data_IF_109084787950
#
_entry.id   IF_109084787950
#
_cell.length_a   1.000
_cell.length_b   1.000
_cell.length_c   1.000
_cell.angle_alpha   90.00
_cell.angle_beta   90.00
_cell.angle_gamma   90.00
#
_symmetry.space_group_name_H-M   'P 1'
#
loop_
_entity.id
_entity.type
_entity.pdbx_description
1 polymer ?
#
# COMPACT_ATOMS: atom_id res chain seq x y z
N UNK A 1 -2.66 -24.79 12.58
CA UNK A 1 -3.37 -24.09 13.54
C UNK A 1 -3.97 -23.03 12.75
N UNK A 2 -4.83 -22.33 13.31
CA UNK A 2 -6.32 -21.28 13.08
C UNK A 2 -6.91 -22.26 12.23
N UNK A 3 -7.11 -22.90 10.73
CA UNK A 3 -7.96 -23.96 9.98
C UNK A 3 -7.78 -25.05 10.47
N UNK A 4 -7.39 -25.32 11.56
CA UNK A 4 -7.54 -26.57 12.09
C UNK A 4 -7.08 -27.69 11.33
N UNK A 5 -6.11 -26.81 10.09
CA UNK A 5 -5.28 -28.32 9.92
C UNK A 5 -4.00 -28.62 10.52
N UNK A 6 -3.65 -28.41 11.32
CA UNK A 6 -2.70 -28.35 12.69
C UNK A 6 -2.42 -28.23 14.33
N UNK A 7 -2.07 -28.92 14.78
CA UNK A 7 -2.22 -28.81 16.45
C UNK A 7 -1.44 -27.91 16.75
N UNK A 8 -2.30 -27.51 18.26
CA UNK A 8 -1.67 -26.22 18.71
C UNK A 8 -0.40 -26.04 19.19
N UNK A 9 0.12 -27.10 19.87
CA UNK A 9 1.25 -27.68 19.82
C UNK A 9 2.47 -27.59 18.98
N UNK A 10 2.17 -27.63 17.92
CA UNK A 10 2.86 -27.74 16.86
C UNK A 10 3.24 -25.60 16.02
N UNK A 11 3.03 -25.14 16.70
CA UNK A 11 3.20 -23.67 17.00
C UNK A 11 4.55 -23.37 17.01
N UNK A 12 5.30 -22.89 16.42
CA UNK A 12 6.92 -22.78 17.24
C UNK A 12 6.68 -21.89 17.93
N UNK A 13 6.07 -21.56 19.10
CA UNK A 13 5.86 -20.18 20.13
C UNK A 13 5.73 -21.13 21.13
N UNK A 14 6.54 -20.81 22.45
CA UNK A 14 6.71 -21.37 23.72
C UNK A 14 7.63 -20.05 24.79
N UNK A 15 6.37 -19.85 25.28
CA UNK A 15 7.48 -19.51 27.03
C UNK A 15 8.71 -20.42 27.55
N UNK A 16 9.57 -20.03 27.91
CA UNK A 16 10.72 -20.61 28.44
C UNK A 16 10.51 -20.46 30.05
N UNK A 17 10.00 -19.14 30.20
CA UNK A 17 9.30 -18.79 31.42
C UNK A 17 8.70 -17.25 31.41
N UNK A 18 8.56 -16.85 32.47
CA UNK A 18 8.01 -15.53 32.76
C UNK A 18 7.86 -14.31 32.00
N UNK A 19 9.13 -14.11 31.56
CA UNK A 19 9.60 -12.78 30.79
C UNK A 19 10.25 -13.36 29.06
N UNK A 20 10.62 -14.80 29.06
CA UNK A 20 11.24 -15.21 28.20
C UNK A 20 10.32 -16.06 27.31
N UNK A 21 10.33 -15.50 25.46
CA UNK A 21 9.68 -16.42 24.83
C UNK A 21 10.80 -17.01 23.50
N UNK A 22 10.36 -17.54 23.67
CA UNK A 22 11.36 -18.47 22.03
C UNK A 22 9.86 -18.43 21.16
N UNK A 23 10.56 -18.09 19.67
CA UNK A 23 9.84 -18.26 18.49
C UNK A 23 10.83 -18.72 17.32
N UNK A 24 10.14 -20.32 17.29
CA UNK A 24 11.06 -20.72 16.06
C UNK A 24 10.05 -20.87 14.45
N UNK A 25 11.17 -19.99 13.68
CA UNK A 25 10.50 -19.92 12.82
C UNK A 25 11.33 -21.01 11.41
N UNK A 26 10.16 -21.52 10.26
CA UNK A 26 10.35 -22.59 9.56
C UNK A 26 11.78 -22.20 8.49
N UNK A 27 11.50 -20.83 8.37
CA UNK A 27 12.91 -20.28 7.13
C UNK A 27 12.87 -18.89 7.96
N UNK A 28 14.31 -18.55 8.22
CA UNK A 28 14.90 -17.38 8.20
C UNK A 28 13.86 -15.99 7.82
N UNK A 29 13.84 -14.76 8.84
CA UNK A 29 12.85 -14.11 8.61
C UNK A 29 13.77 -12.46 9.00
N UNK A 30 14.15 -11.71 8.39
CA UNK A 30 14.77 -10.48 9.13
C UNK A 30 13.73 -9.64 9.21
N UNK A 31 12.67 -9.16 8.83
CA UNK A 31 11.63 -8.56 9.28
C UNK A 31 10.89 -9.11 10.24
N UNK A 32 11.08 -10.21 10.75
CA UNK A 32 10.35 -10.93 11.78
C UNK A 32 10.38 -9.94 13.36
N UNK A 33 11.16 -8.88 13.49
CA UNK A 33 11.25 -8.17 14.70
C UNK A 33 9.92 -7.03 14.06
N UNK A 34 9.73 -6.39 12.97
CA UNK A 34 9.12 -5.30 12.53
C UNK A 34 7.55 -6.45 12.21
N UNK A 35 7.39 -7.94 12.15
CA UNK A 35 6.02 -8.47 12.12
C UNK A 35 5.42 -8.48 13.52
N UNK A 36 6.59 -8.78 14.41
CA UNK A 36 6.03 -8.82 16.00
C UNK A 36 5.50 -7.64 16.47
N UNK A 37 5.81 -6.11 15.94
CA UNK A 37 5.11 -4.96 15.79
C UNK A 37 3.67 -4.61 15.51
N UNK A 38 3.00 -5.48 15.08
CA UNK A 38 1.51 -5.73 14.01
C UNK A 38 0.84 -6.25 15.55
N UNK A 39 -0.36 -5.32 15.00
CA UNK A 39 -1.28 -5.24 16.25
C UNK A 39 -2.16 -6.61 16.43
N UNK A 40 -2.36 -7.72 15.38
CA UNK A 40 -2.56 -9.04 15.12
C UNK A 40 -1.67 -9.69 16.78
N UNK A 41 -0.60 -9.49 17.04
CA UNK A 41 0.21 -10.17 17.21
C UNK A 41 0.46 -9.45 18.85
N UNK A 42 -0.43 -8.82 18.99
CA UNK A 42 -0.65 -8.35 20.93
C UNK A 42 -0.95 -9.16 21.79
N UNK A 43 -0.39 -9.00 22.50
CA UNK A 43 -0.58 -9.93 23.55
C UNK A 43 -1.82 -10.10 24.09
N UNK A 44 -2.66 -11.20 24.78
CA UNK A 44 -3.91 -10.83 25.15
C UNK A 44 -3.53 -12.11 26.66
N UNK A 45 -4.41 -10.99 27.67
CA UNK A 45 -4.58 -11.92 28.56
C UNK A 45 -6.00 -13.08 28.86
N UNK A 46 -5.30 -14.42 28.77
CA UNK A 46 -5.88 -15.44 28.88
C UNK A 46 -7.39 -16.03 29.37
N UNK A 47 -7.04 -15.21 31.32
CA UNK A 47 -7.75 -15.38 32.04
C UNK A 47 -9.18 -14.41 31.98
N UNK A 48 -8.72 -12.86 31.49
CA UNK A 48 -10.03 -12.48 30.86
C UNK A 48 -10.69 -12.64 29.61
N UNK A 49 -9.57 -13.43 28.24
CA UNK A 49 -10.36 -13.37 27.58
C UNK A 49 -11.59 -14.79 27.96
N UNK A 50 -10.86 -16.06 28.21
CA UNK A 50 -11.72 -16.84 28.87
C UNK A 50 -13.02 -16.45 29.95
N UNK A 51 -12.93 -15.60 30.84
CA UNK A 51 -13.97 -15.10 31.30
C UNK A 51 -15.00 -14.25 30.71
N UNK A 52 -14.85 -13.48 29.93
CA UNK A 52 -15.54 -12.74 28.66
C UNK A 52 -16.19 -13.79 27.67
N UNK A 53 -15.29 -14.42 27.05
CA UNK A 53 -15.55 -15.71 26.15
C UNK A 53 -16.11 -15.04 25.03
N UNK A 54 -17.98 -15.60 24.32
CA UNK A 54 -18.15 -14.80 23.60
C UNK A 54 -18.39 -13.19 23.39
N UNK A 55 -17.81 -12.72 24.92
CA UNK A 55 -18.57 -11.30 24.97
C UNK A 55 -17.05 -10.13 24.87
N UNK A 56 -16.29 -11.12 24.35
CA UNK A 56 -14.94 -10.16 24.84
C UNK A 56 -14.24 -9.59 23.42
N UNK A 57 -14.01 -8.24 23.45
CA UNK A 57 -14.03 -7.21 22.88
C UNK A 57 -15.51 -6.62 22.62
N UNK A 58 -16.55 -6.54 22.56
CA UNK A 58 -17.81 -6.24 22.27
C UNK A 58 -18.10 -4.78 23.04
N UNK A 59 -17.39 -4.66 23.81
CA UNK A 59 -17.46 -2.96 24.74
C UNK A 59 -16.66 -2.64 25.45
N UNK A 60 -16.39 -1.77 25.44
CA UNK A 60 -14.62 -1.19 26.71
C UNK A 60 -14.53 -1.89 28.14
N UNK A 61 -15.97 -2.69 28.48
CA UNK A 61 -15.85 -3.57 29.70
C UNK A 61 -15.09 -4.88 29.78
N UNK A 62 -15.32 -5.30 28.35
CA UNK A 62 -14.85 -6.70 27.95
C UNK A 62 -13.64 -6.93 26.82
N UNK A 63 -12.88 -5.68 27.20
CA UNK A 63 -11.24 -5.51 26.41
C UNK A 63 -10.55 -5.15 27.75
N UNK A 64 -9.18 -5.55 27.40
CA UNK A 64 -7.90 -5.07 28.59
C UNK A 64 -7.01 -4.57 27.62
N UNK A 65 -6.62 -3.46 28.14
CA UNK A 65 -5.12 -2.76 27.43
C UNK A 65 -3.77 -2.95 28.13
N UNK A 66 -3.04 -3.47 27.27
CA UNK A 66 -1.60 -3.26 28.14
C UNK A 66 -0.95 -1.87 27.49
N UNK A 67 -1.52 -1.14 26.68
CA UNK A 67 -0.65 -0.11 25.90
C UNK A 67 -1.13 1.07 26.35
N UNK A 68 -0.44 2.50 25.78
CA UNK A 68 -0.18 3.56 26.70
C UNK A 68 -1.74 4.04 27.18
N UNK A 69 -2.63 3.84 26.59
CA UNK A 69 -4.19 4.33 26.39
C UNK A 69 -5.06 2.95 26.90
N UNK A 70 -6.34 3.05 27.41
CA UNK A 70 -7.47 2.37 27.93
C UNK A 70 -8.60 3.18 26.62
N UNK A 71 -9.47 2.18 26.73
CA UNK A 71 -10.56 2.30 25.52
C UNK A 71 -11.39 2.88 26.85
N UNK A 72 -12.33 3.83 26.09
CA UNK A 72 -13.89 4.05 27.03
C UNK A 72 -14.75 4.68 25.69
N UNK A 73 -15.84 4.08 26.69
CA UNK A 73 -17.20 4.43 25.98
C UNK A 73 -17.30 3.79 24.74
N UNK A 74 -16.66 2.90 24.09
CA UNK A 74 -17.02 2.41 22.88
C UNK A 74 -17.64 0.81 23.10
N UNK A 75 -18.66 0.70 22.02
CA UNK A 75 -19.40 -0.59 21.44
C UNK A 75 -19.58 -0.38 20.25
N UNK A 76 -19.36 -1.88 19.60
CA UNK A 76 -19.85 -2.52 18.37
C UNK A 76 -20.49 -1.54 17.25
N UNK A 77 -21.68 -0.31 17.87
CA UNK A 77 -22.12 0.55 17.03
C UNK A 77 -21.62 2.11 17.31
N UNK A 78 -20.45 2.32 18.48
CA UNK A 78 -20.88 3.51 18.67
C UNK A 78 -20.20 4.32 17.72
N UNK A 79 -20.52 5.49 17.34
CA UNK A 79 -19.81 6.43 16.79
C UNK A 79 -18.99 7.51 17.47
N UNK A 80 -19.24 7.17 18.55
CA UNK A 80 -18.02 8.42 19.68
C UNK A 80 -17.43 7.53 20.24
N UNK A 81 -16.45 7.71 20.82
CA UNK A 81 -15.28 6.86 21.81
C UNK A 81 -14.15 7.83 22.61
N UNK A 82 -13.73 7.39 23.89
CA UNK A 82 -12.58 7.95 23.77
C UNK A 82 -11.31 7.16 24.60
N UNK A 83 -10.55 7.62 24.41
CA UNK A 83 -9.19 6.71 24.93
C UNK A 83 -8.70 7.70 25.76
N UNK A 84 -8.41 7.36 27.15
CA UNK A 84 -7.72 7.77 28.93
C UNK A 84 -6.19 7.59 28.80
N UNK A 85 -5.35 8.10 29.27
CA UNK A 85 -3.85 7.54 29.27
C UNK A 85 -4.35 6.48 30.64
N UNK A 86 -2.85 5.61 30.39
CA UNK A 86 -2.89 4.34 30.63
C UNK A 86 -2.01 4.38 32.13
N UNK A 87 -2.24 4.87 33.77
CA UNK A 87 -1.86 4.47 34.14
C UNK A 87 -0.36 3.48 34.54
N UNK A 88 -1.21 2.63 34.24
CA UNK A 88 -0.27 1.11 34.45
C UNK A 88 0.88 0.80 33.69
N UNK A 89 0.50 1.34 32.28
CA UNK A 89 1.26 1.38 31.02
C UNK A 89 3.15 1.36 31.70
N UNK A 90 3.66 0.68 31.25
CA UNK A 90 5.26 0.56 31.94
C UNK A 90 6.15 1.60 31.47
N UNK A 91 5.39 2.95 30.26
CA UNK A 91 6.41 4.17 29.92
C UNK A 91 5.74 5.08 29.74
N UNK A 92 3.96 5.13 30.90
CA UNK A 92 3.59 6.17 30.92
C UNK A 92 3.53 7.38 31.84
N UNK A 93 4.84 7.77 31.58
CA UNK A 93 5.96 8.87 31.89
C UNK A 93 5.51 10.01 30.84
N UNK A 94 5.84 8.84 29.80
CA UNK A 94 6.22 9.34 28.68
C UNK A 94 4.87 10.17 27.73
N UNK A 95 3.73 9.58 28.06
CA UNK A 95 3.19 9.64 27.45
C UNK A 95 1.91 10.70 27.86
N UNK A 96 1.99 11.83 27.13
CA UNK A 96 1.46 13.14 27.14
C UNK A 96 0.30 13.68 27.48
N UNK A 97 -0.21 13.29 26.53
CA UNK A 97 -1.93 13.60 26.04
C UNK A 97 -3.22 12.33 27.24
N UNK A 98 -3.31 13.26 28.48
CA UNK A 98 -4.28 12.23 29.14
C UNK A 98 -6.02 12.08 28.28
N UNK A 99 -6.12 12.40 27.77
CA UNK A 99 -7.79 11.67 27.03
C UNK A 99 -7.12 12.33 25.41
N UNK A 100 -7.98 11.14 24.47
CA UNK A 100 -8.15 11.40 23.27
C UNK A 100 -9.98 10.86 23.02
N UNK A 101 -10.50 11.92 22.25
CA UNK A 101 -11.99 11.53 21.91
C UNK A 101 -11.95 12.03 20.31
N UNK A 102 -12.69 10.75 19.98
CA UNK A 102 -13.43 10.10 18.48
C UNK A 102 -14.60 10.40 18.09
N UNK A 103 -14.56 10.83 17.08
CA UNK A 103 -15.56 11.10 16.37
C UNK A 103 -15.99 10.34 15.20
N UNK A 104 -16.88 9.98 14.38
CA UNK A 104 -17.06 9.12 13.35
C UNK A 104 -18.20 9.96 12.63
N UNK A 105 -17.59 10.98 11.51
CA UNK A 105 -17.84 11.58 11.02
C UNK A 105 -17.67 11.56 9.19
N UNK A 106 -18.78 11.02 8.60
CA UNK A 106 -19.44 10.31 7.09
C UNK A 106 -19.25 11.44 6.28
N UNK A 107 -19.39 12.89 6.72
CA UNK A 107 -19.39 13.52 5.22
C UNK A 107 -17.86 14.98 5.62
N UNK A 108 -17.58 14.82 4.77
CA UNK A 108 -16.05 16.03 4.43
C UNK A 108 -16.43 17.59 4.93
N UNK A 109 -17.63 18.15 4.63
CA UNK A 109 -17.80 19.26 5.04
C UNK A 109 -18.21 19.22 6.71
N UNK A 110 -18.64 18.40 7.16
CA UNK A 110 -19.37 18.51 8.61
C UNK A 110 -17.88 18.25 9.53
N UNK A 111 -16.75 17.47 8.74
CA UNK A 111 -15.08 17.41 9.63
C UNK A 111 -14.90 18.85 9.30
N UNK A 112 -14.65 19.11 8.30
CA UNK A 112 -14.17 20.86 8.27
C UNK A 112 -14.75 22.01 9.26
N UNK A 113 -16.31 21.67 9.22
CA UNK A 113 -16.53 22.97 10.21
C UNK A 113 -16.28 22.38 11.44
N UNK A 114 -16.19 21.15 12.09
CA UNK A 114 -15.57 21.15 13.20
C UNK A 114 -14.47 21.44 13.51
N UNK A 115 -13.35 21.26 12.46
CA UNK A 115 -11.73 21.55 12.44
C UNK A 115 -12.39 23.15 12.95
N UNK A 116 -12.66 23.89 11.58
CA UNK A 116 -12.59 25.59 11.83
C UNK A 116 -13.63 25.64 13.03
N UNK A 117 -14.48 25.07 13.52
CA UNK A 117 -14.94 25.62 15.11
C UNK A 117 -13.75 25.18 16.04
N UNK A 118 -12.79 24.70 16.13
CA UNK A 118 -12.29 24.13 16.94
C UNK A 118 -12.64 23.05 17.67
N UNK A 119 -13.50 22.38 17.16
CA UNK A 119 -14.05 20.92 18.16
C UNK A 119 -13.13 19.59 17.95
N UNK A 120 -12.49 19.68 16.86
CA UNK A 120 -11.98 18.89 16.42
C UNK A 120 -9.99 18.95 16.16
N UNK A 121 -9.44 18.84 16.65
CA UNK A 121 -7.40 18.90 16.74
C UNK A 121 -7.38 18.62 15.37
N UNK A 122 -7.42 17.56 14.60
CA UNK A 122 -7.52 17.50 13.65
C UNK A 122 -8.84 16.42 12.18
N UNK A 123 -8.18 16.72 11.07
CA UNK A 123 -9.09 15.82 9.60
C UNK A 123 -8.68 15.58 9.06
N UNK A 124 -8.80 14.47 7.92
CA UNK A 124 -8.73 14.36 6.62
C UNK A 124 -9.06 15.17 5.56
N UNK A 125 -8.41 15.24 4.80
CA UNK A 125 -9.17 16.26 3.96
C UNK A 125 -9.34 15.74 2.03
N UNK A 126 -10.61 15.88 1.54
CA UNK A 126 -10.25 15.23 0.31
C UNK A 126 -11.14 15.93 -0.51
N UNK A 127 -10.95 15.80 -2.37
CA UNK A 127 -11.51 16.94 -2.62
C UNK A 127 -11.25 18.65 -2.93
N UNK A 128 -11.84 19.14 -2.95
CA UNK A 128 -11.62 20.27 -2.94
C UNK A 128 -11.13 21.16 -2.03
N UNK A 129 -10.70 20.52 -0.61
CA UNK A 129 -10.72 20.85 0.53
C UNK A 129 -9.22 20.62 0.66
N UNK A 130 -8.67 20.03 -0.29
CA UNK A 130 -7.26 19.45 -0.49
C UNK A 130 -6.70 20.76 -0.49
N UNK A 131 -6.72 21.60 -1.62
CA UNK A 131 -7.10 22.66 -2.58
C UNK A 131 -6.95 24.27 -1.61
N UNK A 132 -8.34 23.96 -1.10
CA UNK A 132 -8.37 24.89 0.22
C UNK A 132 -7.42 24.65 1.15
N UNK A 133 -6.96 24.07 1.78
CA UNK A 133 -6.40 23.83 2.96
C UNK A 133 -4.60 23.77 2.87
N UNK A 134 -4.30 23.75 1.25
CA UNK A 134 -2.47 23.81 0.85
C UNK A 134 -2.01 24.49 1.77
N UNK A 135 -2.22 25.42 1.81
CA UNK A 135 -1.68 26.95 2.76
C UNK A 135 -1.33 26.74 4.02
N UNK A 136 -2.34 25.94 4.55
CA UNK A 136 -2.83 26.34 5.98
C UNK A 136 -1.58 25.48 6.77
N UNK A 137 -0.91 26.04 7.64
CA UNK A 137 0.38 25.70 8.45
C UNK A 137 0.23 24.10 9.24
N UNK A 138 -1.27 23.95 9.45
CA UNK A 138 -1.08 22.26 10.17
C UNK A 138 -1.66 21.46 8.32
N UNK A 139 -1.26 21.93 7.56
CA UNK A 139 -1.48 20.80 6.15
C UNK A 139 -0.51 19.84 6.08
N UNK A 140 -0.83 18.86 6.15
CA UNK A 140 0.17 17.87 6.19
C UNK A 140 -0.28 16.42 4.74
N UNK A 141 0.50 16.33 4.14
CA UNK A 141 0.32 15.15 3.31
C UNK A 141 1.64 13.75 3.34
N UNK A 142 0.94 12.73 4.04
CA UNK A 142 1.98 11.80 4.18
C UNK A 142 1.43 10.39 3.04
N UNK A 143 2.82 9.87 2.29
CA UNK A 143 2.74 9.15 1.76
C UNK A 143 1.91 7.34 2.03
N UNK A 144 1.56 6.82 1.78
CA UNK A 144 0.73 5.65 2.40
C UNK A 144 0.97 4.25 1.21
N UNK A 145 1.28 3.43 2.14
CA UNK A 145 1.64 2.05 1.83
C UNK A 145 1.29 1.38 0.37
N UNK A 146 0.35 2.12 -0.36
CA UNK A 146 -0.74 2.03 -1.16
C UNK A 146 -0.12 2.32 -2.69
N UNK A 147 -0.16 1.62 -3.48
CA UNK A 147 0.74 1.80 -4.59
C UNK A 147 -0.69 1.53 -5.75
N UNK A 148 -1.28 2.52 -6.67
CA UNK A 148 -1.94 2.26 -8.31
C UNK A 148 -1.32 2.03 -9.23
N UNK A 149 -1.72 1.12 -9.52
CA UNK A 149 -0.76 0.65 -10.77
C UNK A 149 -1.82 -0.01 -12.28
N UNK A 150 -1.14 -0.10 -13.59
CA UNK A 150 -1.95 -0.51 -14.40
C UNK A 150 -1.40 -1.78 -14.34
N UNK A 151 -2.22 -3.02 -13.89
CA UNK A 151 -2.51 -4.21 -14.16
C UNK A 151 -2.12 -5.04 -15.39
N UNK A 152 -1.74 -5.80 -15.93
CA UNK A 152 -1.69 -6.44 -17.27
C UNK A 152 -2.00 -7.87 -17.34
N UNK A 153 -2.65 -8.33 -18.21
CA UNK A 153 -3.29 -9.70 -18.72
C UNK A 153 -2.34 -10.21 -19.27
N UNK A 154 -1.23 -10.24 -19.22
CA UNK A 154 0.21 -10.90 -19.92
C UNK A 154 -0.48 -11.74 -20.82
N UNK A 155 -0.65 -13.23 -19.64
CA UNK A 155 -0.69 -14.29 -19.95
C UNK A 155 -1.83 -14.48 -20.85
N UNK A 156 -2.91 -13.79 -20.70
CA UNK A 156 -4.35 -13.81 -21.39
C UNK A 156 -4.49 -13.28 -22.79
N UNK A 157 -3.50 -12.25 -23.08
CA UNK A 157 -3.67 -11.55 -24.02
C UNK A 157 -2.26 -11.43 -24.81
N UNK A 158 -2.07 -11.78 -26.19
CA UNK A 158 -1.08 -11.81 -26.89
C UNK A 158 -0.23 -10.84 -27.57
N UNK A 159 -1.43 -10.08 -27.25
CA UNK A 159 -0.59 -8.18 -27.83
C UNK A 159 0.12 -7.89 -26.45
N UNK A 160 -0.11 -8.09 -25.27
CA UNK A 160 0.75 -7.98 -24.27
C UNK A 160 1.43 -8.53 -23.61
N UNK A 161 2.29 -9.62 -24.41
CA UNK A 161 2.99 -10.79 -24.59
C UNK A 161 4.21 -9.87 -25.28
N UNK A 162 4.02 -9.40 -25.91
CA UNK A 162 4.83 -8.25 -27.01
C UNK A 162 5.64 -7.26 -25.57
N UNK A 163 7.20 -7.18 -25.51
CA UNK A 163 7.49 -6.22 -24.85
C UNK A 163 7.72 -4.82 -24.98
N UNK A 164 7.55 -5.03 -26.05
CA UNK A 164 7.12 -3.45 -26.77
C UNK A 164 6.07 -2.89 -26.94
N UNK A 165 4.97 -3.68 -26.73
CA UNK A 165 3.47 -3.29 -26.38
C UNK A 165 3.67 -2.28 -24.46
N UNK A 166 4.01 -3.21 -23.84
CA UNK A 166 3.96 -2.94 -22.67
C UNK A 166 5.00 -1.67 -22.17
N UNK A 167 5.76 -1.93 -22.72
CA UNK A 167 7.10 -0.60 -22.58
C UNK A 167 6.65 0.54 -23.39
N UNK A 168 6.32 0.28 -24.06
CA UNK A 168 5.10 1.38 -24.71
C UNK A 168 4.37 2.10 -24.03
N UNK A 169 3.13 1.23 -23.63
CA UNK A 169 2.65 1.58 -22.67
C UNK A 169 3.07 2.67 -21.33
N UNK A 170 3.92 2.50 -20.81
CA UNK A 170 4.70 2.19 -19.68
C UNK A 170 5.40 3.45 -20.01
N UNK A 171 5.35 4.04 -21.05
CA UNK A 171 6.57 5.39 -21.36
C UNK A 171 5.72 6.29 -22.21
N UNK A 172 4.22 5.92 -21.96
CA UNK A 172 2.99 6.93 -22.55
C UNK A 172 1.71 7.40 -21.41
N UNK A 173 2.64 7.53 -20.19
CA UNK A 173 1.95 8.01 -19.51
C UNK A 173 2.55 8.81 -18.72
N UNK A 174 2.36 10.61 -18.45
CA UNK A 174 2.61 11.41 -17.99
C UNK A 174 2.47 11.32 -16.57
N UNK A 175 3.04 11.08 -15.22
CA UNK A 175 2.54 10.56 -14.23
C UNK A 175 2.39 11.80 -13.43
N UNK A 176 3.37 12.64 -13.38
CA UNK A 176 3.41 14.47 -12.80
C UNK A 176 1.69 14.98 -13.13
N UNK A 177 1.59 14.55 -14.78
CA UNK A 177 0.43 15.12 -14.70
C UNK A 177 -0.88 14.58 -14.14
N UNK A 178 -0.94 12.61 -14.21
CA UNK A 178 -2.33 12.55 -13.37
C UNK A 178 -2.37 12.96 -11.96
N UNK A 179 -1.21 13.10 -11.41
CA UNK A 179 -0.99 13.06 -9.90
C UNK A 179 -1.58 14.75 -9.28
N UNK A 180 -0.55 16.11 -10.53
CA UNK A 180 -1.15 17.04 -10.15
C UNK A 180 -2.24 17.93 -11.11
N UNK A 181 -3.12 17.05 -12.09
CA UNK A 181 -4.11 17.65 -12.82
C UNK A 181 -5.53 16.80 -12.64
N UNK A 182 -5.12 15.32 -12.04
CA UNK A 182 -6.71 14.44 -12.11
C UNK A 182 -6.76 14.12 -10.58
N UNK A 183 -5.53 13.97 -9.74
CA UNK A 183 -5.58 13.25 -8.47
C UNK A 183 -5.63 14.94 -7.62
N UNK A 184 -4.90 15.46 -7.38
CA UNK A 184 -4.78 16.57 -6.73
C UNK A 184 -4.80 16.08 -5.07
N UNK A 185 -4.80 15.43 -4.59
CA UNK A 185 -4.67 14.53 -3.10
C UNK A 185 -3.17 14.43 -2.75
N UNK A 186 -2.51 14.54 -3.46
CA UNK A 186 -1.01 14.64 -2.36
C UNK A 186 -0.59 13.15 -3.17
N UNK A 187 -0.68 12.41 -3.36
CA UNK A 187 -0.13 11.35 -4.20
C UNK A 187 0.55 11.41 -5.32
N UNK A 188 1.71 10.66 -5.09
CA UNK A 188 3.23 11.27 -5.62
C UNK A 188 3.33 9.67 -6.98
N UNK A 189 4.12 10.82 -7.62
CA UNK A 189 4.28 9.95 -9.38
C UNK A 189 5.20 8.63 -8.81
N UNK A 190 4.89 7.27 -9.26
CA UNK A 190 5.99 6.61 -9.19
C UNK A 190 5.72 5.58 -10.03
N UNK A 191 7.64 5.32 -10.20
CA UNK A 191 7.52 4.31 -11.58
C UNK A 191 8.01 3.04 -11.33
N UNK A 192 8.03 2.38 -10.48
CA UNK A 192 8.72 1.21 -10.05
C UNK A 192 7.42 0.44 -8.94
N UNK A 193 6.79 -0.66 -8.67
CA UNK A 193 5.70 -1.29 -8.01
C UNK A 193 6.26 -1.12 -6.35
N UNK A 194 7.29 -0.66 -5.78
CA UNK A 194 7.77 -0.45 -4.31
C UNK A 194 7.54 0.73 -4.24
N UNK A 195 6.78 1.51 -3.10
CA UNK A 195 7.01 2.96 -2.51
C UNK A 195 7.56 3.28 -2.19
N UNK A 196 7.66 4.50 -1.77
CA UNK A 196 8.98 5.16 -0.83
C UNK A 196 8.70 4.72 0.57
N UNK A 197 9.82 5.19 1.68
CA UNK A 197 9.73 5.20 2.56
C UNK A 197 9.35 3.75 3.72
N UNK A 198 9.69 2.67 2.79
CA UNK A 198 10.20 1.15 3.38
C UNK A 198 11.12 0.58 4.18
N UNK A 199 12.46 1.19 2.96
CA UNK A 199 13.77 0.53 3.38
C UNK A 199 14.71 1.37 2.49
N UNK A 200 15.43 1.48 3.10
CA UNK A 200 16.96 2.44 2.79
C UNK A 200 18.18 1.43 2.86
N UNK A 201 18.62 1.55 1.66
CA UNK A 201 20.26 0.87 0.99
C UNK A 201 21.09 1.05 2.62
N UNK A 202 21.90 -0.25 2.76
CA UNK A 202 22.33 -0.09 4.35
C UNK A 202 23.95 0.64 4.07
N UNK A 203 24.05 0.70 2.65
CA UNK A 203 25.31 1.50 2.47
C UNK A 203 25.30 2.97 2.13
N UNK A 204 24.03 3.12 1.30
CA UNK A 204 23.97 4.64 0.81
C UNK A 204 23.35 6.03 1.60
N UNK A 205 22.47 5.07 2.30
CA UNK A 205 21.15 5.10 2.74
C UNK A 205 20.02 6.23 2.27
N UNK A 206 20.28 6.19 1.31
CA UNK A 206 18.90 6.21 -0.14
C UNK A 206 18.07 5.50 0.33
N UNK A 207 16.65 5.95 0.02
CA UNK A 207 15.56 4.92 -0.41
C UNK A 207 15.77 4.18 -1.45
N UNK A 208 14.86 2.68 -1.35
CA UNK A 208 14.72 1.83 -2.44
C UNK A 208 14.33 1.93 -3.45
N UNK A 209 13.05 2.57 -3.28
CA UNK A 209 12.12 3.24 -4.12
C UNK A 209 13.24 4.43 -5.26
N UNK A 210 13.48 5.50 -4.57
CA UNK A 210 14.40 6.52 -5.73
C UNK A 210 15.49 5.89 -6.29
N UNK A 211 16.11 4.76 -5.44
CA UNK A 211 17.07 3.88 -6.34
C UNK A 211 16.90 3.47 -7.91
N UNK A 212 15.17 3.08 -7.62
CA UNK A 212 14.76 2.05 -8.35
C UNK A 212 14.07 3.48 -9.44
N UNK A 213 13.54 4.17 -8.73
CA UNK A 213 13.25 5.19 -10.34
C UNK A 213 14.26 5.75 -10.85
N UNK A 214 14.89 6.34 -9.95
CA UNK A 214 16.62 6.63 -11.24
C UNK A 214 16.60 5.38 -11.99
N UNK A 215 16.30 4.27 -12.37
CA UNK A 215 17.00 3.35 -13.63
C UNK A 215 15.39 3.00 -14.28
N UNK A 216 14.42 3.38 -13.84
CA UNK A 216 12.95 3.33 -14.40
C UNK A 216 13.02 4.07 -15.86
N UNK A 217 12.23 3.50 -16.89
CA UNK A 217 11.74 4.42 -18.25
C UNK A 217 11.57 5.70 -16.93
N UNK A 218 10.89 6.66 -17.98
CA UNK A 218 10.15 8.09 -17.71
C UNK A 218 8.86 8.09 -19.50
N UNK A 219 8.24 9.10 -18.69
CA UNK A 219 7.33 9.49 -19.62
C UNK A 219 7.98 10.01 -21.16
N UNK A 220 7.87 9.66 -22.70
CA UNK A 220 8.50 10.35 -23.45
C UNK A 220 7.49 10.13 -24.64
N UNK A 221 6.98 10.75 -25.18
CA UNK A 221 6.39 10.78 -26.36
C UNK A 221 7.38 10.01 -27.80
N UNK A 222 8.66 10.30 -27.66
CA UNK A 222 10.00 10.25 -28.62
C UNK A 222 9.71 8.26 -28.55
N UNK A 223 10.07 8.18 -27.24
CA UNK A 223 10.84 6.58 -27.04
C UNK A 223 9.15 5.66 -27.15
N UNK A 224 8.34 6.08 -26.45
CA UNK A 224 6.85 5.30 -26.65
C UNK A 224 6.40 5.08 -28.23
N UNK A 225 6.62 6.54 -29.07
CA UNK A 225 6.43 5.98 -30.31
C UNK A 225 7.19 5.39 -31.05
N UNK A 226 8.53 5.54 -30.61
CA UNK A 226 9.26 4.41 -31.30
C UNK A 226 8.95 2.65 -30.79
N UNK A 227 9.00 2.38 -29.42
CA UNK A 227 8.70 0.95 -28.71
C UNK A 227 7.31 0.83 -29.97
N UNK A 228 6.59 1.57 -29.84
CA UNK A 228 5.09 0.77 -30.12
C UNK A 228 5.12 0.84 -31.99
N UNK A 229 5.73 1.40 -32.54
CA UNK A 229 6.52 1.35 -33.67
C UNK A 229 7.27 -0.21 -34.12
N UNK A 230 7.77 -0.58 -33.31
CA UNK A 230 8.49 -1.87 -33.25
C UNK A 230 7.55 -2.47 -32.48
N UNK A 231 6.18 -2.62 -31.77
CA UNK A 231 5.36 -3.08 -31.29
C UNK A 231 4.37 -3.69 -32.72
N UNK A 232 3.81 -2.76 -33.53
CA UNK A 232 3.28 -3.10 -34.40
C UNK A 232 3.89 -3.64 -35.73
N UNK A 233 4.98 -4.14 -35.74
CA UNK A 233 5.78 -4.81 -36.83
C UNK A 233 5.75 -5.43 -36.64
N UNK A 234 6.24 -6.33 -35.25
CA UNK A 234 6.47 -7.49 -34.65
C UNK A 234 5.10 -8.09 -34.89
N UNK A 235 3.87 -7.68 -34.09
CA UNK A 235 2.55 -7.92 -33.93
C UNK A 235 1.81 -7.79 -35.59
N UNK A 236 2.53 -7.37 -36.71
CA UNK A 236 1.97 -7.41 -38.01
C UNK A 236 0.55 -6.59 -38.01
N UNK A 237 0.38 -5.64 -37.12
CA UNK A 237 -1.14 -5.04 -36.71
C UNK A 237 -1.04 -3.59 -36.24
N UNK A 238 -1.35 -2.86 -37.24
CA UNK A 238 -1.56 -1.41 -37.48
C UNK A 238 -2.98 -1.44 -36.61
N UNK A 239 -3.67 -1.47 -36.07
CA UNK A 239 -4.56 -0.70 -34.96
C UNK A 239 -4.82 -1.94 -33.84
N UNK A 240 -4.56 -1.81 -32.74
CA UNK A 240 -4.95 -2.62 -31.52
C UNK A 240 -5.96 -2.34 -31.01
N UNK A 241 -6.86 -2.63 -30.60
CA UNK A 241 -7.69 -2.27 -29.07
C UNK A 241 -7.43 -3.26 -28.09
N UNK A 242 -7.41 -2.35 -27.07
CA UNK A 242 -7.39 -3.09 -25.63
C UNK A 242 -8.56 -2.52 -24.61
N UNK A 243 -8.64 -3.59 -23.79
CA UNK A 243 -10.07 -3.05 -22.78
C UNK A 243 -9.37 -2.77 -21.43
N UNK A 244 -9.89 -1.59 -20.92
CA UNK A 244 -8.92 -0.95 -19.57
C UNK A 244 -10.16 -1.25 -18.85
N UNK A 245 -10.45 -2.30 -17.32
CA UNK A 245 -11.25 -2.30 -16.84
C UNK A 245 -10.92 -1.30 -15.35
N UNK A 246 -11.91 -0.47 -15.24
CA UNK A 246 -11.79 0.53 -13.93
C UNK A 246 -13.01 0.26 -12.98
N UNK A 247 -12.62 0.92 -11.55
CA UNK A 247 -13.64 0.55 -10.46
C UNK A 247 -14.82 1.82 -10.92
N UNK A 248 -16.13 1.40 -10.65
CA UNK A 248 -17.27 2.21 -10.71
C UNK A 248 -17.36 3.61 -9.25
N UNK A 249 -16.54 4.08 -8.78
CA UNK A 249 -15.87 4.97 -8.26
C UNK A 249 -15.26 6.42 -9.36
N UNK A 250 -15.53 7.73 -8.84
CA UNK A 250 -15.28 9.09 -9.60
C UNK A 250 -13.94 8.99 -9.59
N UNK A 251 -12.94 8.42 -9.20
CA UNK A 251 -11.68 8.63 -9.12
C UNK A 251 -11.08 7.59 -10.05
N UNK A 252 -11.79 6.60 -9.74
CA UNK A 252 -11.36 5.71 -11.05
C UNK A 252 -11.56 5.54 -12.41
N UNK A 253 -12.54 6.63 -12.43
CA UNK A 253 -12.92 6.83 -13.73
C UNK A 253 -12.32 8.00 -14.00
N UNK A 254 -12.02 8.90 -13.21
CA UNK A 254 -10.60 10.20 -13.81
C UNK A 254 -9.63 9.23 -14.21
N UNK A 255 -8.89 8.83 -13.66
CA UNK A 255 -7.81 7.73 -14.08
C UNK A 255 -7.91 7.03 -15.00
N UNK A 256 -9.10 6.11 -15.64
CA UNK A 256 -9.23 5.60 -16.14
C UNK A 256 -9.39 6.17 -17.85
N UNK A 257 -10.40 7.82 -17.99
CA UNK A 257 -10.33 8.84 -18.98
C UNK A 257 -8.91 9.27 -19.33
N UNK A 258 -8.30 9.52 -18.33
CA UNK A 258 -6.31 10.23 -18.61
C UNK A 258 -5.86 8.78 -19.24
N UNK A 259 -5.72 7.89 -18.54
CA UNK A 259 -5.14 6.88 -19.18
C UNK A 259 -5.56 6.40 -20.75
N UNK A 260 -6.43 6.67 -20.93
CA UNK A 260 -7.68 6.07 -22.47
C UNK A 260 -7.19 7.82 -23.21
N UNK A 261 -6.98 8.60 -22.96
CA UNK A 261 -6.48 9.72 -23.57
C UNK A 261 -5.10 9.73 -23.93
N UNK A 262 -4.23 9.43 -23.06
CA UNK A 262 -2.80 9.16 -22.59
C UNK A 262 -2.19 7.94 -24.05
N UNK A 263 -2.51 7.24 -23.59
CA UNK A 263 -1.77 6.05 -24.75
C UNK A 263 -2.84 5.96 -25.95
N UNK A 264 -4.18 6.69 -26.47
CA UNK A 264 -4.73 6.99 -27.75
C UNK A 264 -3.78 7.90 -28.23
N UNK A 265 -3.30 9.34 -27.79
CA UNK A 265 -2.83 10.10 -27.91
C UNK A 265 -1.00 9.72 -28.42
N UNK A 266 -0.78 9.02 -27.60
CA UNK A 266 0.96 9.07 -27.28
C UNK A 266 1.38 7.52 -28.21
N UNK A 267 0.05 6.81 -28.88
CA UNK A 267 0.32 5.57 -29.84
C UNK A 267 -1.02 5.57 -30.73
N UNK A 268 -0.19 5.77 -31.93
CA UNK A 268 -1.05 6.15 -32.95
C UNK A 268 -1.29 4.37 -33.11
N UNK A 269 -2.80 4.22 -33.45
CA UNK A 269 -3.45 3.30 -34.04
C UNK A 269 -4.08 2.54 -32.34
N UNK A 270 -3.66 2.45 -31.68
CA UNK A 270 -4.39 2.10 -30.23
C UNK A 270 -5.54 2.70 -29.86
N UNK A 271 -6.26 2.00 -30.17
CA UNK A 271 -8.10 2.14 -29.29
C UNK A 271 -7.98 1.24 -27.50
N UNK A 272 -8.31 1.85 -26.72
CA UNK A 272 -8.81 2.02 -25.25
C UNK A 272 -10.22 2.20 -25.17
N UNK A 273 -10.71 0.86 -24.43
CA UNK A 273 -12.10 0.73 -24.49
C UNK A 273 -11.99 0.71 -22.79
N UNK A 274 -12.64 1.61 -21.85
CA UNK A 274 -12.41 2.07 -20.86
C UNK A 274 -14.21 1.58 -20.04
N UNK A 275 -14.07 0.17 -19.48
CA UNK A 275 -15.28 -0.55 -18.76
C UNK A 275 -15.20 -0.36 -17.75
N UNK A 276 -16.21 -0.03 -17.07
CA UNK A 276 -16.54 0.66 -15.45
C UNK A 276 -17.42 -0.81 -14.98
N UNK A 277 -16.44 -1.02 -14.07
CA UNK A 277 -17.50 -2.07 -13.16
C UNK A 277 -17.21 -2.46 -11.96
N UNK A 278 -18.47 -2.97 -11.06
CA UNK A 278 -18.48 -2.68 -9.47
C UNK A 278 -16.71 -3.42 -8.86
N UNK A 279 -16.20 -2.93 -8.17
CA UNK A 279 -15.34 -3.46 -7.98
C UNK A 279 -14.89 -4.74 -7.50
N UNK A 280 -15.18 -5.34 -6.89
CA UNK A 280 -15.34 -6.92 -6.37
C UNK A 280 -15.50 -7.85 -8.05
N UNK A 281 -15.93 -6.89 -9.04
CA UNK A 281 -16.43 -7.37 -10.39
C UNK A 281 -15.12 -7.97 -11.17
N UNK A 282 -14.35 -6.55 -10.77
CA UNK A 282 -13.24 -6.15 -11.78
C UNK A 282 -12.03 -7.20 -10.89
N UNK A 283 -11.97 -7.29 -10.02
CA UNK A 283 -10.78 -7.96 -8.97
C UNK A 283 -11.49 -9.45 -9.26
N UNK A 284 -12.86 -10.25 -9.50
CA UNK A 284 -13.10 -11.78 -9.94
C UNK A 284 -12.15 -11.64 -11.22
N UNK A 285 -12.57 -10.86 -12.95
CA UNK A 285 -12.15 -10.72 -13.95
C UNK A 285 -10.55 -10.94 -13.77
N UNK A 286 -9.59 -10.16 -12.52
CA UNK A 286 -8.30 -10.46 -12.77
C UNK A 286 -7.65 -11.21 -12.33
N UNK A 287 -8.57 -11.86 -11.45
CA UNK A 287 -8.31 -13.86 -10.58
C UNK A 287 -8.37 -14.52 -11.95
N UNK A 288 -9.51 -14.58 -12.45
CA UNK A 288 -9.54 -15.38 -13.64
C UNK A 288 -8.85 -15.14 -14.98
N UNK A 289 -8.08 -14.16 -15.09
CA UNK A 289 -7.42 -13.82 -16.08
C UNK A 289 -7.74 -13.39 -17.27
N UNK A 290 -9.40 -13.07 -16.98
CA UNK A 290 -10.17 -12.16 -18.24
C UNK A 290 -10.36 -10.71 -18.76
N UNK A 291 -9.16 -10.32 -18.71
CA UNK A 291 -8.87 -8.61 -18.45
C UNK A 291 -7.84 -8.35 -19.40
N UNK A 292 -7.64 -7.18 -20.25
CA UNK A 292 -6.15 -6.80 -21.09
C UNK A 292 -5.57 -5.73 -19.95
N UNK A 293 -6.23 -4.60 -19.76
CA UNK A 293 -5.45 -3.76 -18.55
C UNK A 293 -7.10 -3.74 -17.82
N UNK A 294 -6.15 -3.31 -16.34
CA UNK A 294 -7.17 -2.84 -15.04
C UNK A 294 -6.55 -1.79 -14.43
N UNK A 295 -7.09 -0.95 -13.72
CA UNK A 295 -6.85 -0.35 -12.29
C UNK A 295 -6.87 -0.94 -11.73
N UNK A 296 -5.66 -1.40 -11.32
CA UNK A 296 -5.49 -2.44 -10.01
C UNK A 296 -4.20 -1.31 -8.85
N UNK A 297 -3.69 -2.14 -7.79
CA UNK A 297 -2.74 -1.77 -7.34
C UNK A 297 -2.65 -2.66 -5.69
N UNK A 298 -1.62 -2.49 -4.49
CA UNK A 298 -1.67 -3.20 -3.40
C UNK A 298 -1.24 -1.96 -2.49
N UNK A 299 -1.68 -2.93 -1.57
CA UNK A 299 -1.40 -2.03 -0.15
C UNK A 299 -0.54 -3.54 1.07
N UNK A 300 0.91 -2.87 0.88
CA UNK A 300 1.73 -4.19 1.38
C UNK A 300 2.18 -3.54 2.61
N UNK A 301 3.02 -4.61 2.86
CA UNK A 301 3.43 -4.60 4.35
C UNK A 301 4.53 -3.45 3.75
N UNK A 302 5.71 -3.09 5.29
CA UNK A 302 6.51 -2.76 5.68
C UNK A 302 8.13 -2.89 4.57
N UNK A 303 7.84 -3.68 3.83
CA UNK A 303 9.04 -4.37 2.96
C UNK A 303 8.60 -4.31 2.22
N UNK A 304 9.94 -4.25 1.06
CA UNK A 304 9.71 -4.39 -0.60
C UNK A 304 9.50 -5.74 -1.25
N UNK A 305 9.87 -6.28 -0.24
CA UNK A 305 9.12 -8.06 -0.87
C UNK A 305 7.82 -7.97 -1.02
N UNK A 306 6.92 -7.48 0.21
CA UNK A 306 5.52 -7.65 -0.23
C UNK A 306 5.31 -6.83 -1.44
N UNK A 307 5.98 -6.01 -2.41
CA UNK A 307 5.50 -5.46 -3.82
C UNK A 307 5.84 -6.43 -4.90
N UNK A 308 7.16 -6.85 -4.67
CA UNK A 308 7.79 -7.48 -5.82
C UNK A 308 7.11 -8.98 -5.65
N UNK A 309 6.76 -9.72 -4.73
CA UNK A 309 6.57 -10.94 -4.68
C UNK A 309 5.28 -10.90 -5.31
N UNK A 310 4.31 -9.88 -5.71
CA UNK A 310 3.58 -10.42 -6.57
C UNK A 310 3.40 -10.19 -8.15
N UNK A 311 4.74 -10.68 -8.71
CA UNK A 311 5.58 -11.30 -9.39
C UNK A 311 5.64 -12.61 -9.67
N UNK A 312 5.88 -13.29 -8.32
CA UNK A 312 6.57 -14.62 -8.31
C UNK A 312 5.83 -15.44 -8.94
N UNK A 313 6.03 -16.55 -9.48
CA UNK A 313 5.30 -17.32 -10.55
C UNK A 313 3.99 -17.96 -9.83
N UNK A 314 4.03 -18.28 -8.71
CA UNK A 314 3.66 -19.03 -7.94
C UNK A 314 2.30 -18.32 -7.03
N UNK A 315 2.64 -17.02 -6.72
CA UNK A 315 1.94 -16.10 -5.90
C UNK A 315 0.42 -16.58 -6.61
N UNK A 316 -0.35 -16.14 -5.35
CA UNK A 316 -1.78 -16.20 -5.61
C UNK A 316 -2.68 -14.97 -6.50
N UNK A 317 -2.06 -13.87 -6.32
CA UNK A 317 -2.24 -12.33 -7.17
C UNK A 317 -1.18 -12.24 -7.82
N UNK A 318 -0.91 -13.26 -8.14
CA UNK A 318 0.07 -12.95 -9.87
C UNK A 318 -0.84 -12.71 -11.21
N UNK A 319 -1.83 -11.10 -10.83
CA UNK A 319 -3.00 -11.59 -12.05
C UNK A 319 -2.19 -11.33 -13.55
N UNK A 320 -1.51 -11.00 -13.88
CA UNK A 320 -0.13 -11.67 -15.01
C UNK A 320 -0.15 -13.05 -15.61
N UNK A 321 -0.33 -13.80 -14.47
CA UNK A 321 0.75 -15.25 -14.43
C UNK A 321 2.38 -14.52 -15.30
N UNK A 322 2.72 -14.11 -14.46
CA UNK A 322 4.03 -13.78 -14.39
C UNK A 322 4.80 -15.18 -14.72
N UNK A 323 5.61 -15.40 -15.46
CA UNK A 323 6.50 -16.77 -14.87
C UNK A 323 7.92 -16.23 -15.98
N UNK A 324 8.93 -16.22 -15.02
CA UNK A 324 10.20 -15.42 -15.10
C UNK A 324 11.16 -16.06 -14.14
N UNK A 325 11.87 -16.86 -14.28
CA UNK A 325 12.84 -17.67 -13.71
C UNK A 325 13.60 -17.14 -13.14
N UNK A 326 14.60 -15.70 -13.84
CA UNK A 326 15.38 -15.30 -13.28
C UNK A 326 14.64 -13.87 -12.15
N UNK A 327 13.29 -13.59 -11.85
CA UNK A 327 13.17 -13.27 -11.22
C UNK A 327 12.67 -13.87 -9.59
N UNK A 328 12.05 -14.92 -10.05
CA UNK A 328 11.89 -15.76 -9.06
C UNK A 328 12.70 -16.18 -8.12
N UNK A 329 14.42 -16.35 -9.08
CA UNK A 329 15.41 -16.52 -8.50
C UNK A 329 16.11 -15.46 -7.48
N UNK A 330 15.86 -14.38 -7.71
CA UNK A 330 15.91 -13.19 -7.05
C UNK A 330 15.13 -12.80 -5.93
N UNK A 331 14.15 -12.98 -5.92
CA UNK A 331 13.01 -13.27 -4.62
C UNK A 331 13.37 -14.10 -3.89
N UNK A 332 13.60 -15.76 -4.87
CA UNK A 332 13.78 -16.64 -3.71
C UNK A 332 15.66 -16.60 -3.09
N UNK A 333 16.46 -15.98 -3.24
CA UNK A 333 17.57 -15.51 -2.52
C UNK A 333 17.14 -14.58 -1.46
N UNK A 334 16.43 -13.60 -1.78
CA UNK A 334 16.03 -12.56 -0.44
C UNK A 334 15.20 -13.40 0.74
N UNK A 335 14.38 -14.24 0.16
CA UNK A 335 13.79 -15.16 1.31
C UNK A 335 14.61 -16.10 1.73
N UNK A 336 15.71 -16.36 1.32
CA UNK A 336 16.12 -17.48 2.05
C UNK A 336 17.85 -17.66 2.08
N UNK A 337 18.81 -17.58 1.05
CA UNK A 337 20.48 -17.11 1.66
C UNK A 337 20.57 -15.97 2.47
N UNK A 338 20.07 -14.54 1.51
CA UNK A 338 20.24 -13.65 1.84
C UNK A 338 19.58 -13.01 2.98
N UNK A 339 18.37 -14.06 3.32
CA UNK A 339 17.21 -13.28 4.37
C UNK A 339 18.34 -12.58 5.58
N UNK A 340 19.21 -13.02 6.08
CA UNK A 340 19.73 -12.38 7.34
C UNK A 340 21.31 -11.47 7.15
N UNK A 341 21.38 -11.17 5.73
CA UNK A 341 22.20 -10.49 5.13
C UNK A 341 21.94 -9.14 4.46
N UNK A 342 21.35 -8.19 5.29
CA UNK A 342 20.79 -7.03 4.88
C UNK A 342 21.42 -6.26 3.66
N UNK A 343 22.55 -6.34 2.94
CA UNK A 343 23.65 -5.78 1.85
C UNK A 343 22.94 -7.09 0.52
N UNK A 344 23.03 -7.60 0.34
CA UNK A 344 22.50 -9.30 -0.42
C UNK A 344 21.09 -8.95 -0.40
N UNK A 345 20.81 -9.00 0.90
CA UNK A 345 19.14 -8.92 0.63
C UNK A 345 18.47 -7.66 -0.33
N UNK A 346 19.09 -6.50 -0.02
CA UNK A 346 18.05 -5.12 -0.55
C UNK A 346 19.09 -5.37 -1.97
N UNK A 347 20.40 -5.91 -2.34
CA UNK A 347 20.52 -5.70 -3.77
C UNK A 347 19.71 -6.84 -4.56
N UNK A 348 19.37 -8.20 -4.05
CA UNK A 348 18.60 -9.03 -4.68
C UNK A 348 17.17 -8.85 -4.76
N UNK A 349 16.35 -8.01 -3.95
CA UNK A 349 15.15 -7.14 -4.31
C UNK A 349 15.13 -5.86 -5.01
N UNK A 350 16.57 -5.16 -5.23
CA UNK A 350 16.89 -4.17 -6.17
C UNK A 350 16.92 -4.46 -7.94
N UNK A 351 17.56 -6.43 -8.08
CA UNK A 351 17.18 -6.95 -8.80
C UNK A 351 15.86 -7.23 -9.44
N UNK A 352 15.02 -7.85 -8.55
CA UNK A 352 14.13 -8.07 -8.81
C UNK A 352 12.84 -7.18 -9.37
N UNK A 353 13.09 -5.76 -8.76
CA UNK A 353 12.43 -4.76 -9.03
C UNK A 353 12.70 -4.27 -10.59
N UNK A 354 14.01 -4.20 -10.34
CA UNK A 354 14.69 -3.62 -11.97
C UNK A 354 14.04 -4.59 -13.20
N UNK A 355 14.21 -6.29 -12.59
CA UNK A 355 13.36 -7.14 -14.03
C UNK A 355 12.06 -6.86 -14.02
N UNK A 356 11.21 -6.71 -13.03
CA UNK A 356 10.06 -6.07 -13.00
C UNK A 356 9.81 -5.12 -14.01
N UNK A 357 10.60 -3.71 -13.80
CA UNK A 357 10.58 -2.35 -14.58
C UNK A 357 10.94 -3.02 -15.97
N UNK A 358 11.99 -3.49 -16.10
CA UNK A 358 12.89 -3.26 -17.49
C UNK A 358 11.70 -4.40 -18.38
N UNK A 359 11.47 -5.00 -17.91
CA UNK A 359 10.08 -6.13 -18.72
C UNK A 359 9.04 -5.53 -18.65
N UNK A 360 8.15 -4.27 -17.49
CA UNK A 360 7.09 -3.32 -18.01
C UNK A 360 5.52 -4.42 -17.50
N UNK A 361 6.35 -5.47 -16.50
CA UNK A 361 4.91 -6.13 -16.08
C UNK A 361 4.05 -6.23 -15.36
N UNK A 362 4.61 -4.23 -14.93
CA UNK A 362 3.13 -3.84 -14.20
C UNK A 362 3.43 -2.29 -15.17
N UNK A 363 2.53 -1.30 -14.94
CA UNK A 363 2.64 -0.07 -15.12
C UNK A 363 2.62 0.75 -14.02
N UNK A 364 3.31 1.13 -12.51
CA UNK A 364 3.14 1.70 -11.94
C UNK A 364 2.74 3.32 -11.88
N UNK A 365 1.46 4.09 -11.05
CA UNK A 365 1.22 5.16 -11.52
C UNK A 365 1.23 6.04 -11.11
N UNK A 366 1.32 5.73 -9.19
CA UNK A 366 1.63 6.70 -8.04
C UNK A 366 1.31 6.00 -7.11
N UNK A 367 1.93 6.48 -5.84
CA UNK A 367 2.26 5.90 -4.53
C UNK A 367 0.69 7.00 -4.17
N UNK A 368 -0.16 6.61 -3.22
CA UNK A 368 -1.23 7.14 -2.45
C UNK A 368 -0.73 7.87 -1.31
N UNK A 369 -1.67 9.00 -1.49
CA UNK A 369 -1.31 9.68 0.02
C UNK A 369 -2.74 9.60 0.70
N UNK A 370 -2.21 10.36 2.02
CA UNK A 370 -3.68 10.56 2.68
C UNK A 370 -3.28 12.07 3.09
N UNK A 371 -4.03 12.82 2.91
CA UNK A 371 -4.14 14.34 3.50
C UNK A 371 -4.86 14.78 4.42
N UNK A 372 -3.84 16.05 5.22
CA UNK A 372 -4.89 16.04 6.42
C UNK A 372 -4.62 17.37 6.91
N UNK A 373 -5.62 17.94 7.30
CA UNK A 373 -5.18 19.56 8.61
C UNK A 373 -5.08 19.29 9.98
N UNK A 374 -4.36 19.60 10.72
CA UNK A 374 -3.94 19.27 12.02
C UNK A 374 -4.12 20.96 12.20
N UNK A 375 -4.47 21.03 14.04
CA UNK A 375 -4.57 22.11 14.76
C UNK A 375 -2.72 22.23 14.97
N UNK A 376 -1.93 23.29 14.48
CA UNK A 376 -0.50 23.66 14.43
C UNK A 376 -0.20 23.70 16.10
N UNK A 377 -1.10 23.78 17.10
CA UNK A 377 -0.82 24.02 18.82
C UNK A 377 -0.63 22.01 19.41
N UNK A 378 -1.15 21.08 17.94
CA UNK A 378 -0.16 19.81 18.19
C UNK A 378 0.72 19.83 18.30
N UNK A 379 1.99 19.73 19.36
CA UNK A 379 3.51 19.55 19.45
C UNK A 379 3.18 17.79 18.93
N UNK A 380 4.49 17.39 18.50
CA UNK A 380 4.85 16.43 18.24
C UNK A 380 3.63 15.34 17.40
N UNK A 381 2.94 16.12 16.66
CA UNK A 381 1.46 15.15 15.83
C UNK A 381 2.81 14.31 14.72
N UNK A 382 2.75 13.07 14.64
CA UNK A 382 3.13 12.21 14.15
C UNK A 382 1.96 11.30 13.14
N UNK A 383 1.38 11.92 11.98
CA UNK A 383 0.66 11.35 11.38
C UNK A 383 0.71 10.11 10.05
N UNK A 384 0.87 8.84 10.78
CA UNK A 384 1.03 7.79 10.11
C UNK A 384 -0.08 6.91 9.79
N UNK A 385 0.22 6.16 8.15
CA UNK A 385 -0.77 5.53 7.98
C UNK A 385 -0.36 4.20 7.81
N UNK A 386 -0.87 3.12 8.58
CA UNK A 386 -1.08 1.31 8.96
C UNK A 386 -1.65 1.23 10.14
N UNK A 387 -1.74 0.09 10.52
CA UNK A 387 -2.13 -0.38 11.80
C UNK A 387 -1.37 0.25 13.18
N UNK A 388 -0.06 0.97 12.57
CA UNK A 388 0.36 2.24 13.63
C UNK A 388 -0.14 3.08 13.83
N UNK A 389 -1.28 3.30 13.98
CA UNK A 389 -1.76 4.64 15.13
C UNK A 389 -0.87 4.99 15.93
N UNK A 390 0.22 5.66 15.86
CA UNK A 390 0.58 6.50 17.14
C UNK A 390 0.56 7.51 17.18
N UNK A 391 -0.64 7.90 17.57
CA UNK A 391 -0.52 9.56 18.73
C UNK A 391 0.61 9.62 19.39
N UNK A 392 1.83 10.35 18.66
CA UNK A 392 3.31 10.41 19.50
C UNK A 392 3.07 11.18 20.42
N UNK A 393 2.37 10.79 21.15
CA UNK A 393 2.39 11.22 23.00
C UNK A 393 3.87 10.77 23.85
N UNK A 394 4.74 10.78 23.20
CA UNK A 394 6.35 10.26 23.68
C UNK A 394 6.56 11.55 23.37
N UNK A 395 7.75 12.12 24.64
CA UNK A 395 8.50 13.19 24.74
C UNK A 395 9.81 12.51 23.92
N UNK A 396 10.37 12.94 22.92
CA UNK A 396 11.88 12.83 22.49
C UNK A 396 13.03 12.77 23.17
#
# INVERSE_FOLDING_TARGET
VNENKAPLKDLGVKALDDQTLEIKLKDPNPTFSRTLSNVVLAPINETFLKDKGKNYAKTDQDILSSGPYILEKWDVNSLKWSYRKNPKYWNAKQVTIDKIEVNVVKDASTDINLFESGKIDYTTLSGDYIQKYKDHPGFRTVPINGVTSVEMGISSNPILQNKNVRQALFQSINREELVEKVLKDGSEPLFNPVPENLQSDPKSKQDFSELSDEKAPRYSTAEAGKVWAAAKKELDQDKIELELLVSDTEQSKKIGEYLQSQFETELPGLKIKVNVLPAKVRFQKMMEYKFDLAIGGWSGDVDPISYVQQFYSTYEHNHGKIDDAALDKKIDLARTEYAVDEVQRFNALQDANQIITDQAYVIPLFQQSSTIVANPKLSNFEYKTGFDFTFAAYQK
#
